data_IF_614882996867
#
_entry.id   IF_614882996867
#
_cell.length_a   1.000
_cell.length_b   1.000
_cell.length_c   1.000
_cell.angle_alpha   90.00
_cell.angle_beta   90.00
_cell.angle_gamma   90.00
#
_symmetry.space_group_name_H-M   'P 1'
#
loop_
_entity.id
_entity.type
_entity.pdbx_description
1 polymer ?
#
# COMPACT_ATOMS: atom_id res chain seq x y z
N UNK A 1 -5.34 -30.33 -6.28
CA UNK A 1 -5.94 -29.08 -6.74
C UNK A 1 -4.95 -27.95 -6.15
N UNK A 2 -3.83 -27.38 -5.29
CA UNK A 2 -2.88 -26.37 -5.77
C UNK A 2 -2.97 -26.29 -7.03
N UNK A 3 -2.21 -27.26 -7.82
CA UNK A 3 -1.44 -27.04 -9.06
C UNK A 3 -2.30 -26.63 -10.35
N UNK A 4 -3.72 -27.24 -10.11
CA UNK A 4 -4.57 -26.43 -11.12
C UNK A 4 -5.25 -25.07 -10.89
N UNK A 5 -5.39 -24.34 -9.45
CA UNK A 5 -5.12 -23.51 -9.20
C UNK A 5 -4.17 -22.32 -9.38
N UNK A 6 -2.72 -22.58 -9.49
CA UNK A 6 -1.81 -22.21 -10.12
C UNK A 6 -1.83 -21.94 -11.44
N UNK A 7 -2.11 -22.77 -12.11
CA UNK A 7 -1.68 -22.37 -13.62
C UNK A 7 -3.34 -21.85 -14.27
N UNK A 8 -4.42 -21.74 -13.57
CA UNK A 8 -5.45 -20.95 -13.93
C UNK A 8 -4.88 -19.36 -13.66
N UNK A 9 -4.48 -19.11 -12.37
CA UNK A 9 -4.06 -17.46 -12.36
C UNK A 9 -2.84 -16.96 -12.80
N UNK A 10 -1.76 -18.14 -13.19
CA UNK A 10 -0.76 -18.14 -14.04
C UNK A 10 -0.84 -16.78 -15.23
N UNK A 11 -2.02 -17.42 -16.15
CA UNK A 11 -2.26 -16.43 -16.84
C UNK A 11 -2.62 -14.66 -16.73
N UNK A 12 -3.14 -14.97 -16.19
CA UNK A 12 -3.33 -13.47 -14.94
C UNK A 12 -2.27 -12.31 -14.84
N UNK A 13 -1.50 -13.41 -13.96
CA UNK A 13 -0.04 -12.68 -13.64
C UNK A 13 0.81 -12.34 -14.39
N UNK A 14 1.09 -13.25 -15.41
CA UNK A 14 1.73 -12.84 -16.96
C UNK A 14 0.96 -11.72 -18.10
N UNK A 15 -0.44 -11.75 -17.53
CA UNK A 15 -0.94 -10.31 -18.39
C UNK A 15 -0.47 -9.06 -17.22
N UNK A 16 -0.37 -9.04 -16.04
CA UNK A 16 0.03 -7.85 -15.05
C UNK A 16 1.50 -7.57 -15.59
N UNK A 17 2.87 -8.80 -15.63
CA UNK A 17 3.77 -8.33 -15.76
C UNK A 17 3.98 -7.67 -17.40
N UNK A 18 3.17 -8.19 -18.36
CA UNK A 18 3.46 -8.07 -19.36
C UNK A 18 2.85 -6.40 -19.43
N UNK A 19 1.69 -6.11 -18.91
CA UNK A 19 1.10 -4.70 -18.92
C UNK A 19 1.69 -3.74 -18.18
N UNK A 20 2.72 -4.03 -17.26
CA UNK A 20 3.90 -3.09 -16.95
C UNK A 20 5.31 -2.61 -17.68
N UNK A 21 5.17 -3.77 -18.50
CA UNK A 21 6.52 -3.29 -19.15
C UNK A 21 5.93 -2.97 -20.73
N UNK A 22 4.95 -3.04 -21.18
CA UNK A 22 4.20 -2.22 -22.16
C UNK A 22 4.09 -0.64 -21.84
N UNK A 23 3.94 -0.04 -20.72
CA UNK A 23 3.43 1.16 -20.06
C UNK A 23 4.72 1.92 -19.44
N UNK A 24 6.13 1.07 -20.02
CA UNK A 24 7.57 1.45 -19.46
C UNK A 24 7.65 3.05 -18.94
N UNK A 25 7.22 3.86 -20.42
CA UNK A 25 7.82 5.75 -20.07
C UNK A 25 6.73 6.11 -19.12
N UNK A 26 5.27 5.96 -19.16
CA UNK A 26 4.71 6.23 -17.80
C UNK A 26 5.19 6.07 -16.86
N UNK A 27 5.52 4.42 -16.22
CA UNK A 27 6.18 3.83 -15.26
C UNK A 27 7.06 4.78 -14.98
N UNK A 28 8.29 5.63 -16.29
CA UNK A 28 9.17 6.41 -15.73
C UNK A 28 9.25 8.11 -15.25
N UNK A 29 8.04 8.37 -15.81
CA UNK A 29 7.49 9.72 -15.72
C UNK A 29 6.81 9.50 -14.07
N UNK A 30 6.31 8.39 -13.86
CA UNK A 30 5.86 8.27 -12.59
C UNK A 30 6.75 7.83 -11.42
N UNK A 31 8.05 7.84 -11.54
CA UNK A 31 9.11 7.34 -10.70
C UNK A 31 9.71 8.65 -10.44
N UNK A 32 10.35 9.63 -11.75
CA UNK A 32 10.42 10.80 -11.88
C UNK A 32 9.46 11.65 -10.37
N UNK A 33 8.29 11.86 -10.82
CA UNK A 33 7.08 12.29 -9.51
C UNK A 33 7.61 12.32 -8.10
N UNK A 34 7.42 11.12 -8.13
CA UNK A 34 7.59 10.38 -6.58
C UNK A 34 9.18 10.57 -6.07
N UNK A 35 9.98 10.73 -6.99
CA UNK A 35 11.67 11.35 -6.56
C UNK A 35 11.74 12.80 -6.15
N UNK A 36 10.74 13.23 -7.23
CA UNK A 36 10.94 14.50 -6.54
C UNK A 36 9.99 15.06 -5.18
N UNK A 37 9.09 14.62 -5.61
CA UNK A 37 7.93 14.48 -3.92
C UNK A 37 9.00 13.89 -3.18
N UNK A 38 10.11 12.89 -2.60
CA UNK A 38 10.96 12.68 -1.95
C UNK A 38 11.44 13.57 -1.41
N UNK A 39 11.89 14.35 -2.62
CA UNK A 39 13.42 15.38 -2.56
C UNK A 39 12.72 16.76 -1.41
N UNK A 40 11.26 17.09 -2.43
CA UNK A 40 10.48 18.60 -1.58
C UNK A 40 10.29 18.26 -0.44
N UNK A 41 9.81 16.90 0.22
CA UNK A 41 9.80 16.38 1.66
C UNK A 41 10.71 16.62 2.29
N UNK A 42 11.73 15.58 1.79
CA UNK A 42 13.29 16.01 2.95
C UNK A 42 13.84 17.06 2.98
N UNK A 43 13.74 18.63 2.16
CA UNK A 43 14.00 19.52 2.19
C UNK A 43 12.65 20.28 3.63
N UNK A 44 11.83 20.19 3.49
CA UNK A 44 10.60 20.61 4.22
C UNK A 44 11.22 20.04 5.74
N UNK A 45 11.08 19.14 5.96
CA UNK A 45 11.34 18.43 7.24
C UNK A 45 12.66 19.07 7.41
N UNK A 46 14.10 18.76 6.40
CA UNK A 46 15.16 19.32 6.91
C UNK A 46 14.86 21.21 7.48
N UNK A 47 13.89 21.58 6.97
CA UNK A 47 13.81 23.15 7.41
C UNK A 47 12.70 23.32 8.92
N UNK A 48 12.38 22.49 8.93
CA UNK A 48 11.50 21.99 10.40
C UNK A 48 12.53 21.46 11.21
N UNK A 49 13.63 21.20 10.84
CA UNK A 49 14.63 20.29 11.90
C UNK A 49 15.22 21.83 12.12
N UNK A 50 16.19 22.63 11.35
CA UNK A 50 16.94 23.33 11.46
C UNK A 50 15.86 24.83 12.25
N UNK A 51 14.64 24.51 12.41
CA UNK A 51 13.80 25.84 13.06
C UNK A 51 13.70 25.55 14.24
N UNK A 52 13.56 24.35 15.11
CA UNK A 52 13.39 23.55 15.84
C UNK A 52 14.25 24.00 16.36
N UNK A 53 16.06 24.08 16.49
CA UNK A 53 17.05 24.19 17.24
C UNK A 53 17.26 23.00 17.83
N UNK A 54 16.67 21.94 17.64
CA UNK A 54 16.70 20.62 18.59
C UNK A 54 17.35 19.53 17.90
N UNK A 55 18.44 18.40 18.34
CA UNK A 55 19.04 17.64 17.41
C UNK A 55 17.85 16.50 17.00
N UNK A 56 17.21 16.53 18.03
CA UNK A 56 15.99 15.69 17.54
C UNK A 56 14.01 16.00 17.71
N UNK A 57 13.81 16.07 17.28
CA UNK A 57 12.18 16.12 17.18
C UNK A 57 11.21 14.87 17.20
N UNK A 58 10.40 14.88 19.02
CA UNK A 58 9.18 14.19 18.98
C UNK A 58 9.89 12.63 19.31
N UNK A 59 11.49 12.52 19.11
CA UNK A 59 12.20 11.24 19.55
C UNK A 59 12.57 10.94 17.96
N UNK A 60 12.87 11.62 17.14
CA UNK A 60 13.29 11.36 15.64
C UNK A 60 14.24 12.28 15.18
N UNK A 61 15.28 11.97 14.90
CA UNK A 61 16.89 12.89 14.37
C UNK A 61 16.28 12.90 12.95
N UNK A 62 17.23 13.49 12.44
CA UNK A 62 16.70 14.05 10.86
C UNK A 62 17.18 13.19 10.28
N UNK A 63 18.13 12.40 10.69
CA UNK A 63 18.39 11.22 9.74
C UNK A 63 17.44 10.07 9.97
N UNK A 64 16.78 10.07 10.77
CA UNK A 64 15.16 8.90 11.30
C UNK A 64 14.36 9.48 9.86
N UNK A 65 14.50 10.85 10.11
CA UNK A 65 13.26 11.50 9.56
C UNK A 65 13.20 11.53 7.76
N UNK A 66 14.69 11.39 7.94
CA UNK A 66 15.15 11.47 5.80
C UNK A 66 14.46 9.93 5.86
N UNK A 67 14.93 9.17 6.17
CA UNK A 67 14.76 7.64 6.34
C UNK A 67 13.43 7.18 6.29
N UNK A 68 12.78 7.75 7.20
CA UNK A 68 11.06 8.30 7.27
C UNK A 68 10.70 8.55 6.03
N UNK A 69 10.92 9.21 5.42
CA UNK A 69 10.08 9.96 4.01
C UNK A 69 10.40 9.22 2.84
N UNK A 70 11.44 8.59 2.72
CA UNK A 70 11.40 7.81 1.59
C UNK A 70 10.81 6.51 1.39
N UNK A 71 11.47 6.03 2.93
CA UNK A 71 10.87 4.29 3.20
C UNK A 71 8.81 4.65 2.87
N UNK A 72 8.40 5.45 3.48
CA UNK A 72 6.74 5.97 4.07
C UNK A 72 6.31 6.04 2.34
N UNK A 73 7.02 6.65 1.29
CA UNK A 73 7.15 6.74 0.28
C UNK A 73 7.03 5.35 -0.77
N UNK A 74 7.87 4.82 -0.28
CA UNK A 74 8.31 3.47 -1.39
C UNK A 74 7.03 2.13 -0.84
N UNK A 75 6.58 2.10 0.67
CA UNK A 75 6.01 1.47 1.39
C UNK A 75 4.74 2.03 0.62
N UNK A 76 4.18 3.31 0.42
CA UNK A 76 2.75 3.67 0.11
C UNK A 76 2.76 2.92 -1.30
N UNK A 77 3.78 3.23 -2.18
CA UNK A 77 3.87 3.40 -3.42
C UNK A 77 3.88 1.55 -4.05
N UNK A 78 4.62 0.96 -3.27
CA UNK A 78 4.32 -0.88 -2.99
C UNK A 78 2.87 -1.63 -2.88
N UNK A 79 2.36 -0.40 -1.47
CA UNK A 79 1.10 -1.50 -1.27
C UNK A 79 -0.21 -0.73 -1.82
N UNK A 80 -0.14 0.46 -2.81
CA UNK A 80 -0.81 0.54 -3.67
C UNK A 80 -1.83 -0.17 -4.49
N UNK A 81 -2.92 -0.12 -4.65
CA UNK A 81 -3.79 -0.98 -5.78
C UNK A 81 -4.51 -0.40 -6.39
N UNK A 82 -4.75 -0.65 -8.05
CA UNK A 82 -5.25 -0.14 -9.01
C UNK A 82 -6.49 -0.94 -9.06
N UNK A 83 -6.93 -2.02 -8.34
CA UNK A 83 -8.09 -3.11 -8.28
C UNK A 83 -9.47 -1.94 -8.03
N UNK A 84 -10.11 -0.98 -7.82
CA UNK A 84 -10.43 -0.20 -7.09
C UNK A 84 -11.39 0.69 -8.60
N UNK A 85 -9.84 1.22 -9.39
CA UNK A 85 -10.62 1.96 -10.67
C UNK A 85 -10.88 0.88 -11.82
N UNK A 86 -9.92 -0.09 -11.91
CA UNK A 86 -10.25 -1.31 -12.84
C UNK A 86 -11.61 -2.15 -12.81
N UNK A 87 -12.29 -2.17 -11.20
CA UNK A 87 -13.08 -3.05 -11.39
C UNK A 87 -14.07 -2.17 -11.54
N UNK A 88 -14.61 -0.89 -11.28
CA UNK A 88 -15.13 0.18 -11.29
C UNK A 88 -16.11 0.51 -12.67
N UNK A 89 -14.65 0.57 -13.67
CA UNK A 89 -14.70 0.69 -14.81
C UNK A 89 -14.77 -0.25 -15.43
N UNK A 90 -15.00 -2.07 -15.04
CA UNK A 90 -15.74 -3.02 -15.80
C UNK A 90 -17.06 -3.25 -15.35
N UNK A 91 -17.43 -2.16 -14.04
CA UNK A 91 -19.25 -2.25 -13.71
C UNK A 91 -19.50 -0.82 -14.60
N UNK A 92 -19.35 -0.52 -14.81
CA UNK A 92 -19.70 0.84 -15.75
C UNK A 92 -20.07 0.33 -16.92
N UNK A 93 -18.82 0.05 -17.87
CA UNK A 93 -18.83 -0.29 -18.76
C UNK A 93 -19.89 -1.59 -19.73
N UNK A 94 -20.07 -2.42 -18.41
CA UNK A 94 -20.78 -3.36 -18.27
C UNK A 94 -19.65 -4.83 -18.51
N UNK A 95 -18.28 -4.63 -18.78
CA UNK A 95 -17.50 -5.99 -19.47
C UNK A 95 -17.66 -6.75 -17.95
N UNK A 96 -17.54 -6.33 -16.65
CA UNK A 96 -17.17 -7.21 -15.74
C UNK A 96 -18.00 -8.75 -15.57
N UNK A 97 -19.64 -8.77 -16.85
CA UNK A 97 -20.22 -10.11 -16.78
C UNK A 97 -18.84 -10.61 -17.83
N UNK A 98 -18.09 -10.39 -18.72
CA UNK A 98 -17.52 -11.16 -19.44
C UNK A 98 -16.49 -12.00 -18.09
N UNK A 99 -15.73 -11.48 -17.35
CA UNK A 99 -15.68 -12.08 -16.09
C UNK A 99 -15.86 -12.93 -15.42
N UNK A 100 -17.74 -12.61 -15.09
CA UNK A 100 -18.16 -13.39 -14.24
C UNK A 100 -18.60 -14.81 -14.62
N UNK A 101 -18.68 -14.95 -16.13
CA UNK A 101 -18.97 -15.80 -16.90
C UNK A 101 -17.78 -16.76 -16.61
N UNK A 102 -16.88 -16.54 -16.54
CA UNK A 102 -15.59 -17.06 -16.55
C UNK A 102 -15.75 -18.12 -15.34
N UNK A 103 -15.48 -19.75 -15.35
CA UNK A 103 -14.62 -20.42 -14.03
C UNK A 103 -13.99 -20.09 -13.07
N UNK A 104 -13.29 -18.64 -13.03
CA UNK A 104 -12.62 -17.74 -12.01
C UNK A 104 -13.03 -17.31 -10.84
N UNK A 105 -12.49 -17.34 -9.33
CA UNK A 105 -12.70 -16.26 -8.65
C UNK A 105 -12.65 -14.93 -8.99
N UNK A 106 -13.08 -13.77 -9.17
CA UNK A 106 -12.83 -12.11 -9.71
C UNK A 106 -11.77 -12.01 -8.66
N UNK A 107 -11.71 -11.86 -7.41
CA UNK A 107 -10.39 -11.28 -6.43
C UNK A 107 -9.59 -11.64 -7.02
N UNK A 108 -9.25 -13.34 -6.90
CA UNK A 108 -8.07 -14.11 -7.20
C UNK A 108 -7.63 -13.34 -8.46
N UNK A 109 -8.41 -13.28 -9.61
CA UNK A 109 -7.68 -12.87 -10.78
C UNK A 109 -7.49 -11.24 -10.70
N UNK A 110 -7.81 -10.43 -9.95
CA UNK A 110 -7.39 -9.52 -10.11
C UNK A 110 -5.76 -9.46 -9.42
N UNK A 111 -6.14 -9.97 -8.27
CA UNK A 111 -4.89 -10.62 -6.83
C UNK A 111 -3.88 -10.72 -8.18
N UNK A 112 -3.71 -11.75 -8.74
CA UNK A 112 -2.80 -12.35 -9.47
C UNK A 112 -2.19 -11.42 -10.59
N UNK A 113 -3.52 -10.30 -11.25
CA UNK A 113 -2.62 -9.51 -12.05
C UNK A 113 -1.79 -8.56 -11.53
N UNK A 114 -2.27 -8.10 -10.35
CA UNK A 114 -1.88 -6.86 -9.59
C UNK A 114 -0.61 -7.31 -9.17
N UNK A 115 -0.30 -9.00 -8.70
CA UNK A 115 1.18 -9.18 -8.43
C UNK A 115 2.16 -9.21 -9.50
N UNK A 116 1.75 -9.33 -10.56
CA UNK A 116 2.14 -9.38 -11.69
C UNK A 116 3.30 -8.03 -12.39
N UNK A 117 2.11 -7.16 -11.78
CA UNK A 117 2.45 -5.60 -12.01
C UNK A 117 3.80 -5.25 -11.14
N UNK A 118 3.39 -5.50 -9.72
CA UNK A 118 3.97 -5.42 -8.49
C UNK A 118 5.70 -6.07 -8.86
N UNK A 119 5.79 -7.23 -9.84
CA UNK A 119 7.26 -7.97 -10.04
C UNK A 119 8.60 -6.54 -10.43
N UNK A 120 7.55 -5.75 -11.39
CA UNK A 120 8.71 -4.71 -11.74
C UNK A 120 8.35 -3.44 -11.20
N UNK A 121 8.08 -3.22 -10.12
CA UNK A 121 7.66 -2.29 -9.23
C UNK A 121 8.76 -2.69 -8.13
N UNK A 122 9.12 -3.77 -7.52
CA UNK A 122 9.95 -4.25 -6.38
C UNK A 122 10.98 -4.76 -7.02
N UNK A 123 11.67 -4.84 -8.69
CA UNK A 123 12.73 -5.05 -9.38
C UNK A 123 13.48 -3.68 -9.40
N UNK A 124 12.94 -2.54 -9.85
CA UNK A 124 12.90 -1.26 -10.59
C UNK A 124 12.60 -0.13 -9.37
N UNK A 125 12.11 -0.34 -8.06
CA UNK A 125 12.27 0.81 -7.07
C UNK A 125 12.51 0.07 -5.96
N UNK A 126 12.12 -0.69 -5.60
CA UNK A 126 12.12 -1.15 -4.40
C UNK A 126 13.96 -1.68 -4.17
N UNK A 127 14.39 -2.31 -5.14
CA UNK A 127 15.90 -2.65 -4.72
C UNK A 127 16.70 -1.27 -4.74
N UNK A 128 16.25 -0.69 -5.70
CA UNK A 128 17.62 0.20 -5.43
C UNK A 128 17.04 1.33 -4.41
N UNK A 129 16.08 2.07 -3.87
CA UNK A 129 15.32 2.42 -3.35
C UNK A 129 16.14 2.28 -1.40
N UNK A 130 16.08 0.75 -1.47
CA UNK A 130 16.47 0.37 -0.35
C UNK A 130 17.85 -0.22 -0.28
N UNK A 131 18.73 0.12 -1.09
CA UNK A 131 20.01 0.15 -1.23
C UNK A 131 20.44 1.63 -0.94
N UNK A 132 19.71 2.60 -1.67
CA UNK A 132 20.01 4.00 -1.58
C UNK A 132 19.85 4.61 -0.20
N UNK A 133 18.81 4.12 0.30
CA UNK A 133 18.24 4.29 1.72
C UNK A 133 19.34 3.88 2.96
N UNK A 134 19.96 2.76 2.68
CA UNK A 134 21.45 2.00 3.54
C UNK A 134 22.46 2.33 3.14
N UNK A 135 22.56 2.87 1.95
CA UNK A 135 24.45 3.77 1.71
C UNK A 135 23.96 4.94 2.93
N UNK A 136 22.72 5.68 2.46
CA UNK A 136 22.45 7.06 3.33
C UNK A 136 22.92 6.85 4.59
N UNK A 137 22.35 5.71 5.44
CA UNK A 137 22.64 5.70 6.63
C UNK A 137 23.96 5.43 6.68
N UNK A 138 25.00 4.24 6.25
CA UNK A 138 25.80 4.17 6.23
C UNK A 138 26.80 5.91 6.13
N UNK A 139 26.77 6.43 5.49
CA UNK A 139 27.44 7.85 4.92
C UNK A 139 27.52 8.84 6.11
N UNK A 140 26.13 8.46 7.44
CA UNK A 140 26.08 9.52 7.85
C UNK A 140 26.20 8.91 9.51
N UNK A 141 25.66 7.42 9.70
CA UNK A 141 26.61 7.13 10.82
C UNK A 141 27.57 6.31 11.14
N UNK A 142 28.06 6.05 9.85
CA UNK A 142 29.60 5.72 9.94
C UNK A 142 29.49 4.28 9.85
N UNK A 143 28.49 3.45 10.60
CA UNK A 143 28.26 2.32 10.75
C UNK A 143 26.88 1.36 10.11
N UNK A 144 26.88 0.31 10.10
CA UNK A 144 26.42 -0.54 9.09
C UNK A 144 24.88 -0.68 9.80
N UNK A 145 23.79 0.25 9.49
CA UNK A 145 23.03 0.52 10.57
C UNK A 145 21.58 -1.02 10.32
N UNK A 146 22.18 -1.72 9.12
CA UNK A 146 20.93 -2.76 8.76
C UNK A 146 21.13 -3.80 9.48
N UNK A 147 19.33 -4.41 9.78
CA UNK A 147 18.89 -5.27 11.08
C UNK A 147 18.22 -6.14 10.01
N UNK A 148 18.78 -7.90 9.48
CA UNK A 148 18.14 -8.50 9.36
C UNK A 148 16.82 -8.97 9.76
N UNK A 149 16.63 -8.83 11.14
CA UNK A 149 15.70 -9.29 11.60
C UNK A 149 14.56 -8.34 11.29
N UNK A 150 14.69 -7.19 11.25
CA UNK A 150 13.99 -5.69 11.66
C UNK A 150 13.02 -5.70 9.74
N UNK A 151 14.42 -5.93 8.69
CA UNK A 151 14.37 -6.25 7.53
C UNK A 151 13.18 -7.42 7.12
N UNK A 152 13.27 -8.82 7.95
CA UNK A 152 12.39 -10.02 7.48
C UNK A 152 10.88 -9.56 7.73
N UNK A 153 10.74 -8.75 9.44
CA UNK A 153 9.92 -8.16 10.01
C UNK A 153 8.85 -7.20 8.73
N UNK A 154 9.74 -6.35 8.37
CA UNK A 154 9.31 -5.68 7.31
C UNK A 154 8.99 -5.86 6.34
N UNK A 155 9.28 -6.82 5.47
CA UNK A 155 9.18 -7.49 4.73
C UNK A 155 7.26 -7.96 4.58
N UNK A 156 7.61 -9.10 5.67
CA UNK A 156 6.23 -9.70 6.08
C UNK A 156 4.96 -8.43 6.55
N UNK A 157 5.37 -7.53 7.17
CA UNK A 157 4.33 -6.57 7.16
C UNK A 157 3.85 -5.86 5.48
N UNK A 158 4.75 -5.39 4.78
CA UNK A 158 4.80 -5.00 3.50
C UNK A 158 3.63 -5.87 2.65
N UNK A 159 4.06 -7.29 2.96
CA UNK A 159 3.02 -8.31 2.47
C UNK A 159 1.40 -8.27 2.79
N UNK A 160 1.45 -7.96 4.31
CA UNK A 160 0.19 -7.98 4.75
C UNK A 160 -0.55 -6.77 4.58
N UNK A 161 -0.10 -5.56 4.57
CA UNK A 161 0.08 -3.83 4.26
C UNK A 161 -0.84 -4.06 2.84
N UNK A 162 0.12 -4.62 1.75
CA UNK A 162 -0.48 -5.42 0.58
C UNK A 162 -1.56 -5.68 0.64
N UNK A 163 -1.66 -6.93 1.27
CA UNK A 163 -3.12 -7.72 1.27
C UNK A 163 -4.27 -6.66 2.05
N UNK A 164 -4.14 -6.28 3.08
CA UNK A 164 -5.24 -5.06 3.69
C UNK A 164 -5.54 -3.88 2.48
N UNK A 165 -4.28 -2.98 1.61
CA UNK A 165 -4.36 -2.11 0.55
C UNK A 165 -5.54 -2.67 -0.33
N UNK A 166 -5.38 -3.72 -0.74
CA UNK A 166 -6.40 -4.87 -1.97
C UNK A 166 -7.36 -5.22 -1.49
N UNK A 167 -7.83 -5.79 -0.26
CA UNK A 167 -9.35 -5.77 -0.33
C UNK A 167 -10.14 -4.49 0.19
N UNK A 168 -9.16 -3.34 0.97
CA UNK A 168 -10.05 -2.52 1.23
C UNK A 168 -10.21 -1.58 -0.92
N UNK A 169 -9.95 -1.92 -1.26
CA UNK A 169 -9.98 -1.15 -2.66
C UNK A 169 -10.67 -2.35 -3.24
N UNK A 170 -10.64 -3.58 -3.16
CA UNK A 170 -11.70 -4.05 -3.28
C UNK A 170 -13.67 -3.61 -3.06
N UNK A 171 -13.16 -3.21 -1.80
CA UNK A 171 -14.17 -2.72 -1.26
C UNK A 171 -14.82 -1.88 -2.26
N UNK A 172 -14.09 -0.55 -2.41
CA UNK A 172 -14.26 0.53 -3.15
C UNK A 172 -14.75 0.35 -4.47
N UNK A 173 -13.69 -0.45 -4.68
CA UNK A 173 -14.59 -0.92 -6.65
C UNK A 173 -15.68 -1.85 -6.41
N UNK A 174 -16.14 -2.76 -5.53
CA UNK A 174 -17.94 -3.21 -5.75
C UNK A 174 -18.81 -2.24 -5.20
N UNK A 175 -18.33 -0.85 -5.00
CA UNK A 175 -19.43 0.22 -4.39
C UNK A 175 -19.99 0.97 -5.42
N UNK A 176 -19.06 0.46 -6.93
CA UNK A 176 -19.22 0.77 -8.14
C UNK A 176 -20.75 0.38 -8.40
N UNK A 177 -21.42 -0.31 -7.94
CA UNK A 177 -22.25 -1.17 -8.64
C UNK A 177 -23.79 -0.10 -7.74
N UNK A 178 -23.24 0.67 -6.82
CA UNK A 178 -24.50 1.71 -5.75
C UNK A 178 -23.59 2.92 -6.31
N UNK A 179 -22.71 3.56 -6.82
CA UNK A 179 -22.15 4.92 -7.63
C UNK A 179 -22.22 4.92 -8.31
N UNK A 180 -22.88 6.42 -9.19
CA UNK A 180 -22.68 6.65 -10.75
C UNK A 180 -21.25 7.15 -10.93
N UNK A 181 -20.85 7.73 -10.31
CA UNK A 181 -19.55 8.55 -10.20
C UNK A 181 -18.14 8.28 -9.42
N UNK A 182 -17.76 7.56 -9.88
CA UNK A 182 -16.46 7.06 -8.66
C UNK A 182 -15.02 7.72 -8.41
N UNK A 183 -14.75 8.42 -9.73
CA UNK A 183 -13.63 9.71 -9.83
C UNK A 183 -13.52 10.35 -7.93
N UNK A 184 -14.42 10.98 -8.05
CA UNK A 184 -14.66 12.11 -6.63
C UNK A 184 -14.72 11.36 -5.44
N UNK A 185 -15.09 9.84 -5.25
CA UNK A 185 -15.02 8.76 -4.15
C UNK A 185 -13.70 9.11 -4.28
N UNK A 186 -12.79 7.91 -5.21
CA UNK A 186 -11.29 7.44 -5.15
C UNK A 186 -10.46 9.03 -4.60
N UNK A 187 -10.70 9.99 -5.17
CA UNK A 187 -10.06 10.87 -4.42
C UNK A 187 -10.24 11.15 -2.89
N UNK A 188 -11.66 11.40 -2.60
CA UNK A 188 -12.04 11.07 -1.13
C UNK A 188 -11.10 10.00 -0.12
N UNK A 189 -11.37 8.64 -0.86
CA UNK A 189 -10.30 7.57 -0.57
C UNK A 189 -8.48 7.95 -0.72
N UNK A 190 -8.51 8.18 -1.58
CA UNK A 190 -6.84 8.29 -1.40
C UNK A 190 -6.40 9.68 -0.27
N UNK A 191 -7.36 10.44 -0.24
CA UNK A 191 -6.81 11.42 0.74
C UNK A 191 -6.96 10.98 2.35
N UNK A 192 -8.21 10.30 1.97
CA UNK A 192 -8.37 10.03 4.06
C UNK A 192 -7.02 8.41 3.83
N UNK A 193 -6.93 7.73 3.00
CA UNK A 193 -5.58 6.87 3.43
C UNK A 193 -4.05 7.54 3.50
N UNK A 194 -4.02 8.49 2.58
CA UNK A 194 -2.61 9.39 2.70
C UNK A 194 -2.50 10.14 3.92
N UNK A 195 -3.68 10.75 4.56
CA UNK A 195 -3.81 11.39 5.91
C UNK A 195 -3.31 10.25 7.14
N UNK A 196 -4.44 9.24 7.41
CA UNK A 196 -4.34 8.10 8.32
C UNK A 196 -3.37 7.34 7.94
N UNK A 197 -2.75 6.95 6.70
CA UNK A 197 -1.74 5.92 7.04
C UNK A 197 -0.16 6.13 7.83
N UNK A 198 -0.30 7.89 7.91
CA UNK A 198 0.81 8.35 8.49
C UNK A 198 2.34 8.47 6.94
N UNK A 199 1.75 8.55 5.82
CA UNK A 199 2.56 8.77 4.71
C UNK A 199 2.70 10.27 4.43
N UNK A 200 2.38 11.32 5.11
CA UNK A 200 2.64 12.52 5.09
C UNK A 200 3.27 12.94 6.15
N UNK A 201 3.09 12.09 7.44
CA UNK A 201 3.54 12.86 8.89
C UNK A 201 3.54 11.64 9.69
N UNK A 202 4.79 11.19 10.01
CA UNK A 202 4.96 10.01 11.13
C UNK A 202 3.11 10.46 12.34
N UNK A 203 3.12 9.31 12.40
CA UNK A 203 1.66 9.10 13.20
C UNK A 203 2.38 9.46 14.91
N UNK A 204 3.55 9.14 15.41
CA UNK A 204 4.15 9.39 16.16
C UNK A 204 4.36 11.02 16.62
N UNK A 205 4.25 12.03 15.98
CA UNK A 205 3.84 13.36 15.68
C UNK A 205 2.64 14.04 16.18
N UNK A 206 1.51 13.33 15.83
CA UNK A 206 0.38 13.43 16.92
C UNK A 206 0.10 13.63 18.40
N UNK A 207 -0.55 14.40 18.89
CA UNK A 207 -0.84 14.70 20.49
C UNK A 207 -1.71 13.16 20.86
N UNK A 208 -1.06 12.57 21.87
CA UNK A 208 -1.29 11.19 22.51
C UNK A 208 -2.45 10.40 22.46
N UNK A 209 -3.72 11.28 22.70
CA UNK A 209 -5.48 10.67 22.37
C UNK A 209 -5.30 10.17 20.41
N UNK A 210 -4.84 11.56 20.14
CA UNK A 210 -5.23 11.36 18.39
C UNK A 210 -4.07 10.40 18.00
N UNK A 211 -2.83 10.07 18.09
CA UNK A 211 -1.95 8.89 18.04
C UNK A 211 -2.56 7.59 18.27
N UNK A 212 -3.00 7.45 19.46
CA UNK A 212 -3.44 5.79 19.81
C UNK A 212 -4.63 5.93 18.68
N UNK A 213 -5.30 6.79 18.70
CA UNK A 213 -7.38 6.62 17.45
C UNK A 213 -6.60 6.24 16.05
N UNK A 214 -5.33 6.74 15.66
CA UNK A 214 -5.26 6.77 14.39
C UNK A 214 -4.31 5.64 14.34
N UNK A 215 -3.42 5.21 15.29
CA UNK A 215 -2.67 3.90 15.22
C UNK A 215 -3.68 2.47 15.52
N UNK A 216 -5.42 3.01 15.78
CA UNK A 216 -5.78 1.33 15.93
C UNK A 216 -6.15 1.48 14.56
N UNK A 217 -7.02 2.78 13.60
CA UNK A 217 -7.12 2.33 12.42
C UNK A 217 -6.57 1.79 11.37
N UNK A 218 -7.38 0.96 10.22
CA UNK A 218 -6.59 0.25 9.49
C UNK A 218 -5.37 1.02 8.99
N UNK A 219 -5.51 1.98 8.59
CA UNK A 219 -4.97 3.00 7.62
C UNK A 219 -3.28 2.89 8.08
N UNK A 220 -2.94 3.07 9.68
CA UNK A 220 -1.86 3.49 10.25
C UNK A 220 -0.82 1.72 9.27
N UNK A 221 -1.42 0.67 9.51
CA UNK A 221 -1.09 -0.54 8.94
C UNK A 221 -0.61 -0.56 7.41
N UNK A 222 -1.23 0.95 6.76
CA UNK A 222 -0.62 0.28 5.35
C UNK A 222 0.96 1.01 5.19
N UNK A 223 1.12 2.25 5.74
CA UNK A 223 2.01 2.78 5.67
C UNK A 223 3.34 2.59 7.12
N UNK A 224 2.35 3.56 8.08
CA UNK A 224 2.75 3.58 9.64
C UNK A 224 3.99 2.63 9.63
N UNK A 225 3.15 1.18 10.13
CA UNK A 225 3.63 0.43 10.68
C UNK A 225 4.53 -0.13 9.74
N UNK A 226 4.58 -0.95 8.70
CA UNK A 226 6.05 -1.55 7.86
C UNK A 226 7.07 -0.69 8.31
N UNK A 227 6.89 0.79 7.90
CA UNK A 227 7.62 1.73 7.70
C UNK A 227 8.89 1.87 9.12
N UNK A 228 7.61 2.02 10.10
CA UNK A 228 8.21 1.96 11.82
C UNK A 228 9.04 0.19 12.09
N UNK A 229 8.44 -0.53 11.80
CA UNK A 229 9.02 -2.16 11.79
C UNK A 229 10.64 -1.66 11.39
N UNK A 230 10.70 -1.42 10.08
CA UNK A 230 12.10 -1.54 9.32
C UNK A 230 13.02 -0.33 9.98
N UNK A 231 12.61 0.33 10.74
CA UNK A 231 13.39 1.67 11.69
C UNK A 231 13.30 0.85 13.22
N UNK A 232 13.54 0.00 13.84
CA UNK A 232 13.57 -0.85 14.42
C UNK A 232 12.71 0.08 15.77
N UNK A 233 11.75 1.21 15.28
CA UNK A 233 10.46 2.00 17.14
C UNK A 233 10.29 0.78 17.66
N UNK A 234 9.54 -0.14 17.22
CA UNK A 234 8.89 -1.31 17.84
C UNK A 234 9.33 -1.78 18.95
N UNK A 235 9.02 -2.95 20.17
CA UNK A 235 9.62 -3.42 20.97
C UNK A 235 9.05 -4.64 20.82
N UNK A 236 9.74 -5.72 20.81
CA UNK A 236 9.22 -7.15 20.74
C UNK A 236 7.78 -7.25 21.07
N UNK A 237 7.22 -6.63 21.91
CA UNK A 237 5.64 -6.76 22.04
C UNK A 237 4.55 -6.08 21.28
N UNK A 238 4.70 -4.88 21.57
CA UNK A 238 4.33 -3.97 20.23
C UNK A 238 4.68 -4.87 18.89
N UNK A 239 5.66 -5.76 18.18
CA UNK A 239 5.60 -6.19 16.84
C UNK A 239 4.49 -6.96 16.45
N UNK A 240 4.35 -7.85 17.58
CA UNK A 240 3.37 -8.53 17.75
C UNK A 240 1.92 -8.35 17.66
N UNK A 241 1.91 -7.47 18.30
CA UNK A 241 0.81 -6.50 18.36
C UNK A 241 -0.16 -5.92 17.15
N UNK A 242 1.49 -5.30 16.37
CA UNK A 242 1.01 -4.32 15.46
C UNK A 242 0.98 -5.21 14.27
N UNK A 243 1.67 -6.39 13.67
CA UNK A 243 1.57 -7.43 12.88
C UNK A 243 0.20 -8.01 13.16
N UNK A 244 -0.37 -8.62 14.36
CA UNK A 244 -1.36 -9.40 14.82
C UNK A 244 -2.97 -8.47 14.31
N UNK A 245 -2.47 -7.28 14.61
CA UNK A 245 -3.92 -5.97 14.30
C UNK A 245 -3.63 -5.89 12.67
N UNK A 246 -2.98 -5.83 11.58
CA UNK A 246 -2.59 -6.44 10.31
C UNK A 246 -3.54 -7.29 9.67
N UNK A 247 -3.27 -8.08 10.59
CA UNK A 247 -4.53 -9.81 10.46
C UNK A 247 -5.75 -9.39 10.58
N UNK A 248 -6.20 -8.93 11.79
CA UNK A 248 -7.07 -8.74 11.40
C UNK A 248 -8.31 -7.68 10.91
N UNK A 249 -7.50 -7.01 10.46
CA UNK A 249 -8.24 -6.06 9.82
C UNK A 249 -7.93 -6.39 7.92
N UNK A 250 -7.29 -7.11 7.75
CA UNK A 250 -7.21 -8.32 6.62
C UNK A 250 -8.48 -8.80 6.82
N UNK A 251 -9.10 -9.62 7.72
CA UNK A 251 -10.10 -10.30 8.01
C UNK A 251 -11.44 -9.82 7.61
N UNK A 252 -11.26 -8.57 8.65
CA UNK A 252 -12.09 -8.03 8.52
C UNK A 252 -12.73 -7.21 6.96
N UNK A 253 -11.93 -7.09 6.12
CA UNK A 253 -12.13 -6.68 4.93
C UNK A 253 -12.09 -7.33 4.35
N UNK A 254 -11.81 -8.92 4.56
CA UNK A 254 -11.96 -10.13 3.45
C UNK A 254 -13.52 -10.12 3.68
N UNK A 255 -13.97 -10.10 4.79
CA UNK A 255 -15.29 -10.49 5.59
C UNK A 255 -16.49 -9.37 4.40
N UNK A 256 -16.02 -7.87 4.85
CA UNK A 256 -16.83 -6.63 3.97
C UNK A 256 -17.09 -6.69 2.61
N UNK A 257 -15.47 -7.39 2.35
CA UNK A 257 -15.52 -6.71 0.59
C UNK A 257 -16.31 -8.56 -0.07
N UNK A 258 -16.67 -9.66 0.54
CA UNK A 258 -17.42 -10.51 0.34
C UNK A 258 -18.76 -10.31 0.47
N UNK A 259 -19.05 -9.25 1.25
CA UNK A 259 -20.49 -9.20 1.46
C UNK A 259 -20.91 -8.15 1.10
N UNK A 260 -20.58 -7.29 0.61
CA UNK A 260 -20.82 -6.76 -0.76
C UNK A 260 -20.40 -7.01 -2.05
N UNK A 261 -19.87 -8.09 -2.10
CA UNK A 261 -20.08 -9.10 -3.36
C UNK A 261 -21.27 -9.67 -3.39
N UNK A 262 -21.39 -10.19 -2.40
CA UNK A 262 -22.79 -10.88 -2.64
C UNK A 262 -24.02 -10.15 -2.68
N UNK A 263 -24.40 -8.92 -2.34
CA UNK A 263 -24.83 -8.15 -2.54
C UNK A 263 -25.01 -7.53 -4.12
N UNK A 264 -23.98 -7.16 -4.13
CA UNK A 264 -23.86 -6.54 -5.93
C UNK A 264 -24.11 -7.26 -6.66
N UNK A 265 -24.33 -8.80 -6.67
CA UNK A 265 -24.64 -9.64 -7.59
C UNK A 265 -26.23 -9.65 -7.84
N UNK A 266 -26.94 -9.65 -7.03
CA UNK A 266 -28.24 -9.29 -6.71
C UNK A 266 -28.99 -8.21 -7.52
N UNK A 267 -28.29 -7.25 -8.04
CA UNK A 267 -28.47 -6.04 -8.56
C UNK A 267 -28.18 -6.72 -10.33
N UNK A 268 -27.35 -7.28 -10.40
CA UNK A 268 -26.92 -7.32 -11.80
C UNK A 268 -28.07 -8.51 -12.37
N UNK A 269 -28.33 -9.29 -11.61
CA UNK A 269 -29.58 -10.11 -11.71
C UNK A 269 -30.67 -9.70 -12.18
N UNK A 270 -30.90 -8.44 -11.66
CA UNK A 270 -32.33 -7.50 -11.71
C UNK A 270 -31.94 -5.97 -13.37
N UNK A 271 -30.97 -6.08 -13.61
CA UNK A 271 -31.00 -5.01 -14.97
C UNK A 271 -30.14 -6.09 -16.02
N UNK A 272 -30.32 -7.63 -15.91
CA UNK A 272 -29.94 -8.37 -17.19
C UNK A 272 -31.18 -9.05 -17.71
N UNK A 273 -32.76 -8.82 -16.57
CA UNK A 273 -33.90 -9.82 -16.70
C UNK A 273 -34.48 -8.86 -17.80
#
# INVERSE_FOLDING_TARGET
>A
MLKKFINTYKAFFRAGVQSSMAYRTSFMCFVLGESLYCFVMYFIWKAVFLSSGDSTFLGFTITDMTVYVFLSNLVGFLTATDSSDALAEEIHDGSIIMRMIKPVNVDYSLLANELGNKVIMVTCIFLPVMLGVEIYRYSVLGYVAFNITNFLLFTLSMILSYLLSFYLNLIFGYLAFFLLNIWGFSILKSTIIKFFSGALIPLAFFPGVVKTVFEQLPFASLVYTPTMIYMGKFSTNELLFVLGKQVFWICVFVGISKAIWIWAQKRLAVQGG
#
